data_IF_748752069059
#
_entry.id   IF_748752069059
#
_cell.length_a   1.000
_cell.length_b   1.000
_cell.length_c   1.000
_cell.angle_alpha   90.00
_cell.angle_beta   90.00
_cell.angle_gamma   90.00
#
_symmetry.space_group_name_H-M   'P 1'
#
loop_
_entity.id
_entity.type
_entity.pdbx_description
1 polymer ?
#
# COMPACT_ATOMS: atom_id res chain seq x y z
N UNK A 1 -2.96 19.87 -30.14
CA UNK A 1 -3.78 19.38 -29.56
C UNK A 1 -2.67 17.76 -28.65
N UNK A 2 -2.06 18.32 -27.67
CA UNK A 2 -0.93 17.64 -26.49
C UNK A 2 -1.58 16.26 -26.69
N UNK A 3 -0.71 15.13 -27.69
CA UNK A 3 -0.89 13.80 -27.10
C UNK A 3 -1.33 12.99 -25.81
N UNK A 4 -2.39 13.23 -25.18
CA UNK A 4 -3.13 12.67 -24.18
C UNK A 4 -1.96 11.39 -23.44
N UNK A 5 -1.54 11.45 -22.37
CA UNK A 5 -0.81 10.16 -21.62
C UNK A 5 -1.38 9.55 -22.04
N UNK A 6 -0.34 8.22 -22.42
CA UNK A 6 -1.31 7.14 -22.34
C UNK A 6 -2.13 6.54 -21.01
N UNK A 7 -3.20 5.61 -21.24
CA UNK A 7 -3.79 5.39 -19.78
C UNK A 7 -3.15 4.18 -19.21
N UNK A 8 -2.08 3.33 -20.15
CA UNK A 8 -0.97 2.59 -19.77
C UNK A 8 0.54 2.53 -20.33
N UNK A 9 1.20 2.07 -19.19
CA UNK A 9 2.58 1.70 -19.55
C UNK A 9 3.25 0.35 -20.06
N UNK A 10 3.65 -0.46 -20.68
CA UNK A 10 4.20 -1.76 -21.09
C UNK A 10 5.87 -1.60 -20.86
N UNK A 11 6.35 -2.58 -19.88
CA UNK A 11 7.47 -2.44 -19.70
C UNK A 11 7.75 -4.01 -19.46
N UNK A 12 9.28 -4.37 -19.73
CA UNK A 12 10.01 -5.76 -19.85
C UNK A 12 10.60 -6.19 -18.12
N UNK A 13 9.68 -7.62 -17.62
CA UNK A 13 10.44 -7.99 -16.82
C UNK A 13 10.92 -9.55 -17.19
N UNK A 14 11.89 -9.72 -16.19
CA UNK A 14 12.69 -11.19 -16.44
C UNK A 14 11.33 -12.20 -16.64
N UNK A 15 11.60 -13.47 -17.09
CA UNK A 15 9.79 -14.35 -16.95
C UNK A 15 10.35 -14.79 -15.53
N UNK A 16 11.34 -15.29 -15.29
CA UNK A 16 11.57 -15.91 -13.79
C UNK A 16 12.72 -15.90 -12.90
N UNK A 17 13.08 -16.48 -12.14
CA UNK A 17 14.43 -15.91 -11.54
C UNK A 17 15.58 -16.61 -11.91
N UNK A 18 15.87 -17.61 -12.68
CA UNK A 18 17.52 -17.49 -13.89
C UNK A 18 17.06 -16.48 -15.00
N UNK A 19 15.91 -16.40 -15.06
CA UNK A 19 16.30 -15.06 -16.78
C UNK A 19 16.27 -13.65 -15.68
N UNK A 20 16.25 -13.42 -14.70
CA UNK A 20 16.52 -12.36 -13.49
C UNK A 20 18.06 -12.42 -13.60
N UNK A 21 19.09 -13.45 -13.04
CA UNK A 21 19.85 -13.39 -12.88
C UNK A 21 20.52 -13.17 -14.17
N UNK A 22 20.44 -13.68 -15.22
CA UNK A 22 20.65 -13.45 -16.78
C UNK A 22 20.75 -11.56 -16.62
N UNK A 23 19.69 -11.22 -16.47
CA UNK A 23 19.07 -9.75 -17.05
C UNK A 23 20.78 -8.98 -15.65
N UNK A 24 20.49 -9.19 -14.82
CA UNK A 24 21.96 -8.33 -13.89
C UNK A 24 23.05 -8.90 -14.48
N UNK A 25 23.19 -10.09 -14.81
CA UNK A 25 24.90 -9.64 -15.78
C UNK A 25 24.92 -9.39 -16.89
N UNK A 26 24.09 -8.45 -17.72
CA UNK A 26 24.13 -8.14 -18.55
C UNK A 26 23.67 -9.20 -19.87
N UNK A 27 23.23 -10.12 -19.62
CA UNK A 27 23.32 -11.51 -20.44
C UNK A 27 21.61 -11.06 -21.07
N UNK A 28 21.04 -11.44 -22.48
CA UNK A 28 20.29 -11.74 -22.92
C UNK A 28 19.15 -12.70 -21.87
N UNK A 29 18.07 -12.30 -21.82
CA UNK A 29 16.84 -13.18 -21.33
C UNK A 29 15.66 -13.16 -21.91
N UNK A 30 14.63 -14.11 -21.26
CA UNK A 30 13.39 -14.00 -21.46
C UNK A 30 12.72 -13.22 -21.27
N UNK A 31 11.77 -12.56 -21.47
CA UNK A 31 11.09 -11.70 -20.71
C UNK A 31 9.75 -11.75 -20.99
N UNK A 32 8.88 -11.43 -20.09
CA UNK A 32 7.34 -11.06 -20.31
C UNK A 32 7.11 -9.74 -20.39
N UNK A 33 6.18 -9.11 -20.98
CA UNK A 33 5.43 -7.90 -20.67
C UNK A 33 4.75 -7.57 -19.70
N UNK A 34 5.29 -6.66 -18.79
CA UNK A 34 4.11 -6.25 -17.80
C UNK A 34 3.48 -4.86 -17.75
N UNK A 35 1.96 -4.61 -17.37
CA UNK A 35 1.23 -3.84 -17.86
C UNK A 35 0.84 -2.51 -16.55
N UNK A 36 1.29 -1.42 -16.42
CA UNK A 36 0.94 -0.31 -15.25
C UNK A 36 -0.25 0.80 -16.04
N UNK A 37 -1.39 0.33 -15.51
CA UNK A 37 -2.35 1.56 -16.04
C UNK A 37 -2.34 2.69 -14.88
N UNK A 38 -2.78 3.94 -15.50
CA UNK A 38 -2.85 5.16 -15.01
C UNK A 38 -4.51 5.18 -13.59
N UNK A 39 -4.09 4.98 -12.68
CA UNK A 39 -5.50 5.65 -11.80
C UNK A 39 -5.93 7.06 -12.08
N UNK A 40 -7.12 7.27 -11.29
CA UNK A 40 -7.79 8.65 -11.95
C UNK A 40 -7.00 9.66 -11.32
N UNK A 41 -5.85 9.46 -10.69
CA UNK A 41 -5.48 10.50 -9.65
C UNK A 41 -3.59 10.94 -10.68
N UNK A 42 -3.71 9.92 -11.60
CA UNK A 42 -2.77 10.22 -12.72
C UNK A 42 -1.34 9.21 -12.47
N UNK A 43 -1.53 8.59 -11.53
CA UNK A 43 -0.48 7.98 -11.01
C UNK A 43 -0.45 6.20 -11.22
N UNK A 44 0.57 5.19 -11.75
CA UNK A 44 0.74 4.23 -12.37
C UNK A 44 0.11 3.20 -10.92
N UNK A 45 -0.75 2.02 -11.49
CA UNK A 45 -1.22 1.08 -10.36
C UNK A 45 0.33 0.06 -10.47
N UNK A 46 0.08 -0.67 -9.48
CA UNK A 46 1.32 -1.92 -9.60
C UNK A 46 0.98 -2.45 -11.11
N UNK A 47 2.64 -3.08 -11.08
CA UNK A 47 2.54 -3.52 -12.80
C UNK A 47 2.02 -5.42 -12.56
N UNK A 48 0.97 -5.62 -13.75
CA UNK A 48 0.66 -6.61 -14.04
C UNK A 48 0.89 -7.72 -14.90
N UNK A 49 1.23 -9.03 -14.82
CA UNK A 49 1.95 -9.61 -15.61
C UNK A 49 0.52 -9.75 -17.01
N UNK A 50 1.38 -9.59 -18.40
CA UNK A 50 0.49 -9.72 -18.95
C UNK A 50 0.36 -11.49 -19.52
N UNK A 51 1.32 -12.40 -19.39
CA UNK A 51 1.98 -13.02 -19.92
C UNK A 51 2.16 -13.26 -21.34
N UNK A 52 2.34 -12.25 -21.85
CA UNK A 52 2.62 -11.80 -23.41
C UNK A 52 4.06 -11.55 -23.72
N UNK A 53 4.40 -12.36 -24.55
CA UNK A 53 6.38 -11.99 -25.14
C UNK A 53 6.38 -11.00 -26.24
N UNK A 54 5.15 -10.50 -27.08
CA UNK A 54 4.84 -9.92 -27.79
C UNK A 54 4.43 -8.35 -27.15
N UNK A 55 5.36 -7.39 -27.44
CA UNK A 55 4.75 -5.89 -27.52
C UNK A 55 2.83 -5.31 -28.43
N UNK A 56 2.55 -6.40 -29.22
CA UNK A 56 1.42 -6.06 -30.00
C UNK A 56 0.53 -6.56 -29.18
N UNK A 57 0.70 -8.27 -28.61
CA UNK A 57 -0.37 -9.09 -27.80
C UNK A 57 -0.68 -8.45 -26.12
N UNK A 58 0.28 -7.58 -26.08
CA UNK A 58 0.50 -6.98 -24.77
C UNK A 58 -0.38 -5.87 -24.51
N UNK A 59 0.29 -4.89 -25.55
CA UNK A 59 -1.27 -4.02 -26.11
C UNK A 59 -2.98 -4.64 -26.12
N UNK A 60 -3.09 -5.46 -27.14
CA UNK A 60 -4.12 -5.73 -27.01
C UNK A 60 -5.32 -6.28 -25.77
N UNK A 61 -4.28 -6.85 -24.89
CA UNK A 61 -4.44 -7.33 -23.60
C UNK A 61 -5.08 -6.31 -22.65
N UNK A 62 -3.88 -4.99 -22.87
CA UNK A 62 -3.84 -3.91 -22.09
C UNK A 62 -5.36 -3.36 -22.05
N UNK A 63 -6.09 -3.12 -23.54
CA UNK A 63 -6.58 -2.47 -24.13
C UNK A 63 -8.24 -3.19 -23.77
N UNK A 64 -8.06 -4.82 -23.51
CA UNK A 64 -9.09 -5.89 -23.34
C UNK A 64 -9.25 -5.68 -22.21
N UNK A 65 -8.08 -5.38 -20.99
CA UNK A 65 -8.45 -5.40 -19.29
C UNK A 65 -8.94 -3.93 -19.43
N UNK A 66 -8.53 -2.49 -19.79
CA UNK A 66 -9.20 -1.47 -19.66
C UNK A 66 -10.92 -1.76 -19.83
N UNK A 67 -11.39 -2.25 -21.03
CA UNK A 67 -12.34 -2.75 -20.99
C UNK A 67 -13.30 -3.15 -20.32
N UNK A 68 -13.00 -4.01 -19.57
CA UNK A 68 -13.59 -4.50 -18.66
C UNK A 68 -13.97 -3.92 -17.18
N UNK A 69 -12.95 -2.80 -17.18
CA UNK A 69 -13.26 -1.57 -16.41
C UNK A 69 -12.97 -2.34 -14.71
N UNK A 70 -12.10 -3.55 -14.46
CA UNK A 70 -11.32 -4.53 -13.43
C UNK A 70 -9.97 -3.57 -13.33
N UNK A 71 -10.17 -2.32 -13.54
CA UNK A 71 -8.47 -1.56 -13.15
C UNK A 71 -8.03 -2.15 -12.09
N UNK A 72 -7.19 -3.38 -11.39
CA UNK A 72 -7.27 -2.94 -9.72
C UNK A 72 -6.62 -1.96 -9.07
N UNK A 73 -7.42 -1.14 -7.94
CA UNK A 73 -7.36 -0.20 -7.29
C UNK A 73 -6.45 -0.04 -6.68
N UNK A 74 -5.04 0.31 -6.88
CA UNK A 74 -3.77 0.09 -6.32
C UNK A 74 -3.78 -0.96 -5.24
N UNK A 75 -2.75 -2.18 -5.36
CA UNK A 75 -2.74 -3.22 -4.80
C UNK A 75 -1.44 -3.11 -4.04
N UNK A 76 -0.89 -1.73 -3.32
CA UNK A 76 -0.23 -1.37 -2.73
C UNK A 76 0.00 0.18 -2.36
N UNK A 77 -1.32 0.36 -1.50
CA UNK A 77 -0.97 1.57 -0.53
C UNK A 77 -0.31 1.19 0.25
N UNK A 78 0.75 2.16 0.78
CA UNK A 78 0.94 1.80 1.84
C UNK A 78 0.46 2.29 3.41
N UNK A 79 1.18 1.54 4.60
CA UNK A 79 0.39 2.16 5.21
C UNK A 79 0.43 3.44 5.68
N UNK A 80 1.54 4.05 5.30
CA UNK A 80 1.51 5.57 5.37
C UNK A 80 0.30 6.62 4.58
N UNK A 81 0.43 6.08 3.53
CA UNK A 81 -1.01 6.66 2.65
C UNK A 81 -2.43 5.83 3.55
N UNK A 82 -2.46 5.06 3.71
CA UNK A 82 -3.93 4.44 4.24
C UNK A 82 -3.79 4.94 5.68
N UNK A 83 -2.79 5.46 6.64
CA UNK A 83 -3.11 6.36 8.17
C UNK A 83 -2.95 7.92 7.80
N UNK A 84 -2.83 8.47 6.74
CA UNK A 84 -3.11 9.65 6.96
C UNK A 84 -4.23 10.38 7.73
N UNK A 85 -5.46 10.48 6.79
CA UNK A 85 -6.16 11.19 7.63
C UNK A 85 -7.06 10.27 9.02
N UNK A 86 -6.15 9.53 9.45
CA UNK A 86 -6.89 8.82 10.55
C UNK A 86 -6.41 9.59 11.37
N UNK A 87 -7.59 9.90 12.92
CA UNK A 87 -7.23 10.21 13.97
C UNK A 87 -7.37 11.77 13.88
N UNK A 88 -7.51 12.60 12.50
CA UNK A 88 -8.37 13.84 12.21
C UNK A 88 -9.54 14.11 12.47
N UNK A 89 -9.79 15.17 13.40
CA UNK A 89 -11.60 15.68 12.86
C UNK A 89 -11.80 15.86 11.80
N UNK A 90 -12.90 15.46 11.45
CA UNK A 90 -13.49 15.61 10.19
C UNK A 90 -13.22 15.25 8.94
N UNK A 91 -11.93 14.60 9.04
CA UNK A 91 -11.10 13.71 7.75
C UNK A 91 -11.73 12.46 8.07
N UNK A 92 -11.15 11.71 9.14
CA UNK A 92 -11.63 10.31 9.42
C UNK A 92 -12.85 9.83 9.70
N UNK A 93 -13.12 8.94 8.66
CA UNK A 93 -14.60 8.71 8.73
C UNK A 93 -14.74 7.50 9.68
N UNK A 94 -13.61 7.13 10.32
CA UNK A 94 -14.13 5.51 11.30
C UNK A 94 -14.93 7.22 12.62
N UNK A 95 -14.01 8.13 13.05
CA UNK A 95 -14.70 9.07 13.74
C UNK A 95 -15.88 9.69 13.29
N UNK A 96 -16.50 9.79 12.04
CA UNK A 96 -17.69 10.69 11.77
C UNK A 96 -18.88 8.99 11.91
N UNK A 97 -18.22 8.40 11.51
CA UNK A 97 -19.87 7.12 11.71
C UNK A 97 -19.06 6.80 13.40
N UNK A 98 -18.42 6.80 14.03
CA UNK A 98 -18.77 6.81 15.60
C UNK A 98 -19.13 7.46 16.20
N UNK A 99 -19.53 9.07 15.77
CA UNK A 99 -20.51 10.03 16.20
C UNK A 99 -21.73 10.09 15.93
N UNK A 100 -21.62 9.38 14.04
CA UNK A 100 -23.25 9.43 13.91
C UNK A 100 -23.80 8.19 14.69
N UNK A 101 -23.43 7.06 15.35
CA UNK A 101 -23.75 6.19 15.81
C UNK A 101 -24.06 6.30 17.41
N UNK A 102 -23.91 7.94 17.74
CA UNK A 102 -23.88 8.32 19.35
C UNK A 102 -22.82 7.67 19.83
N UNK A 103 -21.65 7.27 19.73
CA UNK A 103 -20.48 7.08 20.24
C UNK A 103 -19.52 7.99 19.98
N UNK A 104 -19.30 9.32 20.30
CA UNK A 104 -18.37 10.33 20.27
C UNK A 104 -17.62 9.86 21.20
N UNK A 105 -16.20 9.61 20.31
CA UNK A 105 -15.05 9.68 21.48
C UNK A 105 -14.64 10.83 21.92
N UNK A 106 -13.90 11.10 23.13
CA UNK A 106 -13.14 12.30 23.54
C UNK A 106 -11.91 12.66 22.57
N UNK A 107 -11.78 14.21 22.94
CA UNK A 107 -11.04 14.42 21.97
C UNK A 107 -9.78 14.38 22.93
N UNK A 108 -9.17 13.73 23.88
CA UNK A 108 -8.36 13.38 24.70
C UNK A 108 -7.43 12.06 24.06
N UNK A 109 -8.97 11.20 23.82
CA UNK A 109 -8.56 9.98 23.57
C UNK A 109 -8.15 10.01 21.82
N UNK A 110 -8.91 11.09 21.13
CA UNK A 110 -8.49 11.13 19.90
C UNK A 110 -7.07 11.30 19.25
N UNK A 111 -6.94 12.73 20.09
CA UNK A 111 -5.40 13.06 20.17
C UNK A 111 -3.90 12.31 20.62
N UNK A 112 -4.69 11.27 21.61
CA UNK A 112 -3.43 10.36 22.17
C UNK A 112 -3.34 9.09 21.18
N UNK A 113 -4.15 8.86 20.49
CA UNK A 113 -4.19 7.92 19.66
C UNK A 113 -3.83 8.75 17.97
N UNK A 114 -3.54 9.57 17.56
CA UNK A 114 -3.00 10.68 16.66
C UNK A 114 -1.66 10.55 17.10
N UNK A 115 -1.15 10.57 17.82
CA UNK A 115 0.16 10.74 18.80
C UNK A 115 1.08 9.75 18.91
N UNK A 116 0.15 8.89 19.14
CA UNK A 116 0.55 7.07 19.26
C UNK A 116 1.48 6.59 17.61
N UNK A 117 0.01 6.58 16.64
CA UNK A 117 0.40 6.62 15.54
C UNK A 117 1.50 7.67 14.48
N UNK A 118 1.53 8.36 15.11
CA UNK A 118 2.68 9.30 14.16
C UNK A 118 4.11 8.85 15.13
N UNK A 119 4.35 8.60 16.44
CA UNK A 119 5.42 8.45 17.06
C UNK A 119 5.47 6.71 16.92
N UNK A 120 4.94 6.04 17.23
CA UNK A 120 5.17 4.55 17.14
C UNK A 120 5.05 3.67 15.91
N UNK A 121 3.37 3.82 15.65
CA UNK A 121 3.00 3.07 14.47
C UNK A 121 3.53 3.34 12.86
N UNK A 122 3.80 4.65 12.48
CA UNK A 122 4.00 5.40 11.13
C UNK A 122 5.86 4.59 11.44
N UNK A 123 6.53 5.02 12.18
CA UNK A 123 7.98 4.91 11.50
C UNK A 123 8.45 3.31 11.19
N UNK A 124 7.37 2.48 12.06
CA UNK A 124 7.66 0.83 12.02
C UNK A 124 7.04 0.63 10.45
N UNK A 125 5.32 0.83 10.38
CA UNK A 125 4.87 0.34 9.81
C UNK A 125 4.86 1.18 8.11
N UNK A 126 4.47 2.45 8.20
CA UNK A 126 4.72 3.74 7.52
C UNK A 126 4.55 3.21 6.11
N UNK A 127 6.17 2.50 5.69
CA UNK A 127 6.99 2.58 4.34
C UNK A 127 6.12 1.35 3.70
N UNK A 128 5.57 0.18 4.76
CA UNK A 128 5.15 -1.06 4.10
C UNK A 128 3.71 -1.16 3.34
N UNK A 129 3.47 -2.24 2.64
CA UNK A 129 2.44 -1.69 2.03
C UNK A 129 1.48 -2.63 2.94
N UNK A 130 0.31 -2.28 2.60
CA UNK A 130 -0.70 -2.86 3.99
C UNK A 130 -1.02 -4.65 3.85
N UNK A 131 -0.92 -5.14 2.14
CA UNK A 131 -0.74 -6.66 2.01
C UNK A 131 0.28 -7.29 2.84
N UNK A 132 1.73 -6.56 2.82
CA UNK A 132 2.54 -7.03 3.53
C UNK A 132 2.88 -7.20 4.95
N UNK A 133 2.01 -6.41 5.46
CA UNK A 133 1.93 -6.23 7.04
C UNK A 133 1.57 -7.72 7.95
N UNK A 134 2.04 -8.42 8.15
CA UNK A 134 1.70 -9.89 8.50
C UNK A 134 1.94 -9.99 10.50
N UNK A 135 1.40 -10.97 10.65
CA UNK A 135 0.63 -10.76 11.93
C UNK A 135 2.59 -11.03 12.96
N UNK A 136 3.18 -11.14 12.04
CA UNK A 136 4.70 -11.62 12.43
C UNK A 136 5.12 -10.17 12.65
N UNK A 137 5.07 -9.58 11.93
CA UNK A 137 5.21 -8.02 12.03
C UNK A 137 4.88 -7.11 12.60
N UNK A 138 3.35 -7.61 13.21
CA UNK A 138 2.81 -6.87 14.33
C UNK A 138 3.47 -7.55 16.01
N UNK A 139 3.86 -8.43 16.00
CA UNK A 139 4.29 -9.17 16.87
C UNK A 139 5.70 -8.72 17.27
N UNK A 140 6.50 -8.74 16.34
CA UNK A 140 7.85 -8.24 16.17
C UNK A 140 8.20 -6.68 16.36
N UNK A 141 7.25 -6.12 16.02
CA UNK A 141 7.03 -4.54 16.35
C UNK A 141 6.51 -4.32 17.97
N UNK A 142 5.80 -5.25 18.47
CA UNK A 142 5.48 -4.85 20.13
C UNK A 142 6.67 -5.42 20.71
N UNK A 143 7.60 -6.11 20.54
CA UNK A 143 8.97 -6.26 20.77
C UNK A 143 9.66 -4.95 20.77
N UNK A 144 9.61 -4.42 19.88
CA UNK A 144 10.92 -3.27 19.77
C UNK A 144 9.98 -2.33 20.01
N UNK A 145 9.02 -1.80 20.47
CA UNK A 145 8.07 -1.03 21.60
C UNK A 145 8.55 -1.11 22.92
N UNK A 146 8.40 -2.52 24.12
CA UNK A 146 9.02 -2.89 25.06
C UNK A 146 11.01 -2.71 25.15
N UNK A 147 11.37 -3.57 24.32
CA UNK A 147 12.59 -3.73 24.83
C UNK A 147 13.73 -2.67 23.90
N UNK A 148 13.25 -1.86 22.62
CA UNK A 148 13.90 -0.49 22.31
C UNK A 148 13.46 0.71 22.63
N UNK A 149 12.24 1.05 22.91
CA UNK A 149 11.68 1.80 23.04
C UNK A 149 11.53 2.43 24.58
N UNK A 150 12.16 1.01 25.50
CA UNK A 150 11.54 1.09 26.74
C UNK A 150 9.88 1.68 27.63
N UNK A 151 9.33 1.12 26.68
CA UNK A 151 7.52 1.06 26.55
C UNK A 151 7.19 0.30 28.18
N UNK A 152 6.47 0.50 28.69
CA UNK A 152 5.74 -0.15 29.80
C UNK A 152 4.59 -0.99 28.66
N UNK A 153 4.39 -2.38 29.01
CA UNK A 153 3.81 -3.43 28.71
C UNK A 153 2.27 -2.79 28.11
N UNK A 154 1.87 -1.71 29.45
CA UNK A 154 0.45 -0.83 29.52
C UNK A 154 0.27 -0.11 27.74
N UNK A 155 1.26 0.74 27.82
CA UNK A 155 1.93 1.47 26.57
C UNK A 155 2.05 0.86 25.52
N UNK A 156 2.64 -0.55 25.15
CA UNK A 156 2.41 -1.02 23.62
C UNK A 156 0.95 -1.41 23.83
N UNK A 157 0.43 -1.88 25.01
CA UNK A 157 -1.00 -2.55 24.75
C UNK A 157 -2.02 -1.41 23.97
N UNK A 158 -1.73 0.00 24.16
CA UNK A 158 -2.06 0.64 24.04
C UNK A 158 -1.93 1.21 22.85
N UNK A 159 -0.92 0.79 22.17
CA UNK A 159 -0.33 1.11 20.59
C UNK A 159 -0.89 0.02 20.07
N UNK A 160 -1.14 -0.91 20.25
CA UNK A 160 -1.59 -1.80 19.61
C UNK A 160 -2.92 -2.20 19.53
N UNK A 161 -4.18 -1.36 20.85
CA UNK A 161 -5.38 -0.74 20.42
C UNK A 161 -5.63 -0.02 19.47
N UNK A 162 -4.63 0.73 19.47
CA UNK A 162 -5.10 1.79 18.02
C UNK A 162 -4.73 1.32 17.53
N UNK A 163 -3.42 0.55 16.72
CA UNK A 163 -3.25 -0.32 15.38
C UNK A 163 -4.43 -0.86 14.96
N UNK A 164 -5.58 -1.74 16.19
CA UNK A 164 -6.92 -2.75 15.80
C UNK A 164 -7.90 -1.78 15.47
N UNK A 165 -8.07 -0.94 15.80
CA UNK A 165 -8.99 0.02 15.71
C UNK A 165 -9.24 0.62 13.90
N UNK A 166 -7.74 0.83 13.43
CA UNK A 166 -7.15 1.28 12.01
C UNK A 166 -7.20 -0.09 11.12
#
# INVERSE_FOLDING_TARGET
MGKGKSPYSLYKRPANSKEAVKKRKGKSFRFIYYCQFRNSEGDYTSGLSTHETSKGAAKKWAFDYLKKGDIPINRGFTFEKFSKDWWIPDQCQYLKERERMGHKLSPRYIEGSRRNLDKYILPYFGPNKMTSISFKDIRRWMFELTDNNNLSPAIANRNLACLKVM
#
